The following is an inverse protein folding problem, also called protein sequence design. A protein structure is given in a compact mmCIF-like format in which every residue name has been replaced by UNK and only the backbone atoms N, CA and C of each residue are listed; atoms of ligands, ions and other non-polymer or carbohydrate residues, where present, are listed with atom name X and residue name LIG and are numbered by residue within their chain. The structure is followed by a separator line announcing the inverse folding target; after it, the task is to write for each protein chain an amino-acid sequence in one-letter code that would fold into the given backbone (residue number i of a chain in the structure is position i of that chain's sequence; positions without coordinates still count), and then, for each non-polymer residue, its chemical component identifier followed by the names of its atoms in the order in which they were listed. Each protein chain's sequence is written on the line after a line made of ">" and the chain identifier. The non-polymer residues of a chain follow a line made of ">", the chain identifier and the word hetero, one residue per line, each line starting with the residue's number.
data_IF_029368474143
#
_entry.id   IF_029368474143
#
_cell.length_a   1.000
_cell.length_b   1.000
_cell.length_c   1.000
_cell.angle_alpha   90.00
_cell.angle_beta   90.00
_cell.angle_gamma   90.00
#
_symmetry.space_group_name_H-M   'P 1'
#
loop_
_entity.id
_entity.type
_entity.pdbx_description
1 polymer ?
#
# COMPACT_ATOMS: atom_id res chain seq x y z
N UNK A 1 -10.08 22.08 3.85
CA UNK A 1 -9.03 21.88 4.68
C UNK A 1 -9.34 20.79 5.73
N UNK A 2 -8.55 19.85 6.29
CA UNK A 2 -8.66 18.99 7.75
C UNK A 2 -8.48 19.24 8.74
N UNK A 3 -8.96 19.74 9.97
CA UNK A 3 -8.28 19.82 11.13
C UNK A 3 -8.18 18.40 11.87
N UNK A 4 -7.55 18.55 12.98
CA UNK A 4 -7.36 17.49 13.69
C UNK A 4 -8.64 16.50 14.07
N UNK A 5 -9.44 17.93 14.38
CA UNK A 5 -10.93 17.10 14.89
C UNK A 5 -12.06 16.89 13.59
N UNK A 6 -11.41 16.89 12.10
CA UNK A 6 -11.74 16.39 11.06
C UNK A 6 -11.39 14.50 11.24
N UNK A 7 -10.52 14.30 11.68
CA UNK A 7 -10.28 13.19 11.87
C UNK A 7 -10.60 12.18 12.65
N UNK A 8 -11.57 11.10 12.35
CA UNK A 8 -12.77 10.27 12.85
C UNK A 8 -11.64 8.93 13.01
N UNK A 9 -11.90 8.39 14.09
CA UNK A 9 -11.36 7.00 14.30
C UNK A 9 -12.62 5.83 14.71
N UNK A 10 -12.45 5.18 13.79
CA UNK A 10 -14.04 3.86 14.13
C UNK A 10 -12.40 2.82 14.70
N UNK A 11 -13.06 2.50 16.43
CA UNK A 11 -12.35 1.22 16.68
C UNK A 11 -12.98 0.88 18.02
N UNK A 12 -12.35 -0.38 18.57
CA UNK A 12 -13.10 -0.41 19.74
C UNK A 12 -12.35 0.31 21.46
N UNK A 13 -11.26 1.26 20.64
CA UNK A 13 -10.63 2.09 21.18
C UNK A 13 -11.37 3.96 21.31
N UNK A 14 -12.73 3.76 22.10
CA UNK A 14 -12.92 4.90 22.23
C UNK A 14 -12.01 6.15 22.10
N UNK A 15 -11.15 6.82 20.92
CA UNK A 15 -10.78 7.70 21.11
C UNK A 15 -11.41 8.67 20.69
N UNK A 16 -10.98 9.68 21.41
CA UNK A 16 -12.21 11.01 21.29
C UNK A 16 -11.27 12.08 20.61
N UNK A 17 -10.29 12.20 20.29
CA UNK A 17 -8.94 13.37 19.60
C UNK A 17 -7.82 12.79 19.18
N UNK A 18 -7.56 12.75 17.79
CA UNK A 18 -6.16 12.72 17.64
C UNK A 18 -5.16 14.37 17.60
N UNK A 19 -3.81 13.58 18.55
CA UNK A 19 -3.16 14.60 18.65
C UNK A 19 -1.59 14.28 17.56
N UNK A 20 -1.40 13.08 17.62
CA UNK A 20 -0.77 13.27 16.14
C UNK A 20 -1.30 12.24 14.93
N UNK A 21 -0.91 12.21 14.01
CA UNK A 21 -1.33 11.23 13.28
C UNK A 21 -0.16 11.59 12.08
N UNK A 22 0.01 9.83 11.55
CA UNK A 22 1.08 9.87 9.93
C UNK A 22 0.48 8.61 9.36
N UNK A 23 0.12 8.84 8.57
CA UNK A 23 -0.44 7.53 7.23
C UNK A 23 0.84 7.56 6.00
N UNK A 24 1.74 6.26 5.84
CA UNK A 24 2.08 5.73 4.26
C UNK A 24 1.58 5.06 3.68
N UNK A 25 1.73 5.28 2.55
CA UNK A 25 1.23 4.06 1.43
C UNK A 25 2.48 4.32 0.33
N UNK A 26 3.05 3.46 0.18
CA UNK A 26 4.27 2.78 -0.79
C UNK A 26 4.18 1.82 -1.41
N UNK A 27 4.99 1.73 -2.74
CA UNK A 27 4.94 0.46 -3.37
C UNK A 27 5.49 -0.46 -2.74
N UNK A 28 4.89 -1.68 -2.95
CA UNK A 28 5.11 -2.82 -2.50
C UNK A 28 5.37 -3.38 -0.82
N UNK A 29 4.49 -2.59 -0.17
CA UNK A 29 4.35 -1.82 0.86
C UNK A 29 2.89 -2.34 1.67
N UNK A 30 3.15 -2.64 2.67
CA UNK A 30 1.48 -2.25 3.43
C UNK A 30 1.47 -0.92 4.04
N UNK A 31 0.19 -0.66 3.53
CA UNK A 31 -0.35 0.96 3.73
C UNK A 31 -0.08 0.73 5.63
N UNK A 32 0.27 1.91 6.11
CA UNK A 32 0.20 1.98 7.39
C UNK A 32 -0.22 3.39 7.91
N UNK A 33 -0.89 3.26 8.80
CA UNK A 33 -1.12 4.40 9.83
C UNK A 33 -0.49 4.16 11.15
N UNK A 34 0.57 5.64 12.42
CA UNK A 34 0.49 5.32 13.52
C UNK A 34 -0.22 6.38 13.49
N UNK A 35 -0.94 6.49 14.95
CA UNK A 35 -1.67 7.97 15.76
C UNK A 35 -1.42 7.65 17.58
N UNK A 36 -1.17 9.15 17.57
CA UNK A 36 -1.07 9.45 18.94
C UNK A 36 -2.79 9.67 19.67
N UNK A 37 -3.65 9.36 20.54
CA UNK A 37 -5.07 10.24 20.62
C UNK A 37 -5.18 9.82 22.08
N UNK A 38 -6.61 10.82 22.33
CA UNK A 38 -7.06 10.57 23.73
C UNK A 38 -8.33 9.84 23.55
N UNK A 39 -8.05 9.18 25.06
CA UNK A 39 -8.98 8.33 24.96
C UNK A 39 -10.11 8.64 26.30
N UNK A 40 -11.77 8.32 25.69
CA UNK A 40 -12.61 8.63 27.27
C UNK A 40 -12.15 7.96 28.37
N UNK A 41 -11.67 6.56 28.91
CA UNK A 41 -10.93 6.16 29.32
C UNK A 41 -10.23 4.89 29.25
N UNK A 42 -8.99 4.31 30.14
CA UNK A 42 -8.59 3.27 30.17
C UNK A 42 -9.52 2.15 29.57
N UNK A 43 -9.08 1.84 28.18
CA UNK A 43 -9.76 0.28 27.31
C UNK A 43 -9.39 -1.10 28.04
N UNK A 44 -10.46 -2.03 27.80
CA UNK A 44 -9.91 -2.73 27.81
C UNK A 44 -9.15 -3.69 27.21
N UNK A 45 -7.87 -3.76 27.38
CA UNK A 45 -6.13 -4.53 26.74
C UNK A 45 -6.55 -5.62 26.50
N UNK A 46 -7.57 -6.53 26.95
CA UNK A 46 -7.63 -8.07 26.83
C UNK A 46 -8.53 -8.59 25.55
N UNK A 47 -9.04 -7.54 24.60
CA UNK A 47 -9.68 -7.81 24.06
C UNK A 47 -8.91 -7.21 22.53
N UNK A 48 -7.46 -7.29 22.64
CA UNK A 48 -6.49 -7.32 21.13
C UNK A 48 -6.37 -8.26 20.42
N UNK A 49 -7.70 -8.58 19.89
CA UNK A 49 -7.62 -9.60 18.57
C UNK A 49 -8.00 -8.75 17.65
N UNK A 50 -7.28 -9.06 16.43
CA UNK A 50 -7.49 -8.65 15.30
C UNK A 50 -8.91 -7.52 15.05
N UNK A 51 -8.65 -6.56 15.68
CA UNK A 51 -9.45 -5.75 15.76
C UNK A 51 -9.17 -4.40 14.82
N UNK A 52 -10.18 -4.59 13.92
CA UNK A 52 -10.31 -3.47 12.73
C UNK A 52 -9.98 -1.67 13.37
N UNK A 53 -9.37 -1.01 12.41
CA UNK A 53 -9.55 0.55 12.20
C UNK A 53 -10.31 0.95 11.28
N UNK A 54 -11.19 1.89 11.27
CA UNK A 54 -11.54 2.66 10.18
C UNK A 54 -11.28 4.35 10.95
N UNK A 55 -10.55 5.03 9.60
CA UNK A 55 -10.23 6.00 9.87
C UNK A 55 -11.28 7.44 8.73
N UNK A 56 -11.97 8.24 9.35
CA UNK A 56 -12.60 8.82 8.45
C UNK A 56 -12.23 10.27 8.17
N UNK A 57 -12.31 11.29 7.02
CA UNK A 57 -11.83 12.27 7.05
C UNK A 57 -13.35 13.05 7.21
N UNK A 58 -13.20 14.14 7.90
CA UNK A 58 -14.75 14.77 7.77
C UNK A 58 -13.94 16.60 7.65
N UNK A 59 -14.35 17.39 6.57
CA UNK A 59 -13.90 18.90 6.24
C UNK A 59 -14.59 19.23 7.17
N UNK A 60 -14.40 20.71 7.40
CA UNK A 60 -15.05 21.62 8.91
C UNK A 60 -15.53 22.13 7.88
N UNK A 61 -17.30 22.16 8.37
CA UNK A 61 -18.42 22.91 7.82
C UNK A 61 -18.94 21.54 6.92
N UNK A 62 -18.36 20.24 6.13
CA UNK A 62 -19.64 19.16 5.84
C UNK A 62 -19.55 18.15 6.63
N UNK A 63 -20.62 17.63 6.63
CA UNK A 63 -21.35 16.38 7.38
C UNK A 63 -20.40 14.82 6.42
N UNK A 64 -20.00 15.20 5.63
CA UNK A 64 -19.41 14.24 4.48
C UNK A 64 -18.27 13.44 4.86
N UNK A 65 -18.25 12.63 5.37
CA UNK A 65 -16.76 11.49 5.43
C UNK A 65 -16.76 10.79 5.05
N UNK A 66 -15.30 10.79 4.27
CA UNK A 66 -14.50 10.15 3.61
C UNK A 66 -13.54 9.26 4.19
N UNK A 67 -13.76 7.93 3.48
CA UNK A 67 -12.51 6.69 4.35
C UNK A 67 -11.32 7.62 4.19
N UNK A 68 -10.21 7.12 4.65
CA UNK A 68 -9.16 7.16 4.31
C UNK A 68 -8.15 5.95 4.68
N UNK A 69 -8.46 5.21 6.00
CA UNK A 69 -7.85 4.22 5.85
C UNK A 69 -8.49 3.12 6.12
N UNK A 70 -8.51 1.95 6.43
CA UNK A 70 -8.96 0.79 6.67
C UNK A 70 -7.91 -0.33 7.07
N UNK A 71 -7.24 -0.98 7.91
CA UNK A 71 -6.83 -1.47 8.73
C UNK A 71 -6.98 -2.30 10.16
N UNK A 72 -5.64 -3.21 10.14
CA UNK A 72 -5.65 -4.17 11.36
C UNK A 72 -4.93 -3.66 11.86
N UNK A 73 -5.39 -3.65 13.72
CA UNK A 73 -4.25 -3.12 14.47
C UNK A 73 -3.30 -4.10 14.55
N UNK A 74 -1.76 -3.39 14.76
CA UNK A 74 -1.08 -4.28 15.33
C UNK A 74 -0.45 -4.14 16.55
N UNK A 75 -0.17 -2.94 16.80
CA UNK A 75 -0.02 -2.55 18.39
C UNK A 75 -1.00 -1.30 18.80
N UNK A 76 -1.04 -1.42 20.47
CA UNK A 76 -1.69 -0.50 20.86
C UNK A 76 -1.02 -0.13 22.21
N UNK A 77 -0.61 1.30 22.31
CA UNK A 77 -0.08 1.16 23.71
C UNK A 77 -0.65 2.18 24.82
N UNK A 78 -1.27 2.12 25.64
CA UNK A 78 -2.20 2.95 26.53
C UNK A 78 -1.51 3.61 27.69
N UNK A 79 -1.77 4.62 28.11
CA UNK A 79 -0.61 5.22 29.31
C UNK A 79 -1.83 6.43 29.85
N UNK A 80 -1.41 6.60 30.83
CA UNK A 80 -1.76 7.64 31.71
C UNK A 80 -1.28 8.80 32.33
N UNK A 81 -1.33 10.06 31.82
CA UNK A 81 -0.23 11.35 31.56
C UNK A 81 -1.03 12.41 32.52
N UNK A 82 -0.63 12.71 33.56
CA UNK A 82 -1.47 14.27 33.99
C UNK A 82 -3.04 14.16 34.68
N UNK A 83 -3.48 13.17 34.71
CA UNK A 83 -5.17 12.04 34.97
C UNK A 83 -5.90 11.94 33.51
N UNK A 84 -5.15 12.28 32.56
CA UNK A 84 -5.60 12.20 30.95
C UNK A 84 -5.19 10.50 29.99
N UNK A 85 -6.06 9.69 29.97
CA UNK A 85 -5.86 8.17 29.01
C UNK A 85 -5.54 9.02 27.69
N UNK A 86 -4.33 8.41 27.36
CA UNK A 86 -3.58 8.19 25.97
C UNK A 86 -3.63 7.01 25.10
N UNK A 87 -3.27 6.92 23.94
CA UNK A 87 -3.20 6.21 23.17
C UNK A 87 -2.21 6.31 22.06
N UNK A 88 -1.00 5.15 21.94
CA UNK A 88 -0.54 4.87 20.72
C UNK A 88 -0.74 3.75 20.03
N UNK A 89 -1.29 3.90 18.85
CA UNK A 89 -1.95 3.10 17.80
C UNK A 89 -0.84 3.22 16.65
N UNK A 90 -0.48 1.58 16.30
CA UNK A 90 -0.24 1.43 14.82
C UNK A 90 -1.49 0.35 14.06
N UNK A 91 -1.25 0.40 12.88
CA UNK A 91 -2.03 -0.53 11.84
C UNK A 91 -1.53 -0.32 10.51
N UNK A 92 -1.69 -1.28 10.20
CA UNK A 92 -1.69 -1.87 8.56
C UNK A 92 -2.99 -2.38 8.20
N UNK A 93 -3.17 -2.28 6.54
CA UNK A 93 -3.85 -2.08 6.05
C UNK A 93 -4.59 -3.71 5.64
N UNK A 94 -5.80 -4.05 5.32
CA UNK A 94 -6.05 -5.09 5.39
C UNK A 94 -5.33 -6.38 4.40
N UNK A 95 -4.48 -5.96 3.31
CA UNK A 95 -3.29 -7.15 2.94
C UNK A 95 -2.28 -7.41 4.23
N UNK A 96 -2.58 -7.06 5.42
CA UNK A 96 -1.08 -7.66 6.19
C UNK A 96 -2.00 -9.28 6.50
N UNK A 97 -3.23 -9.77 6.07
CA UNK A 97 -3.96 -10.89 6.36
C UNK A 97 -2.94 -11.97 5.28
N UNK A 98 -2.52 -11.20 4.57
CA UNK A 98 -1.35 -12.16 3.70
C UNK A 98 -0.50 -12.04 3.80
N UNK A 99 0.23 -12.07 4.51
CA UNK A 99 1.39 -11.92 5.32
C UNK A 99 1.72 -12.64 6.66
N UNK A 100 0.92 -13.43 7.35
CA UNK A 100 0.50 -13.81 7.70
C UNK A 100 1.31 -15.28 8.41
N UNK A 101 1.15 -16.09 7.01
CA UNK A 101 1.67 -17.44 7.04
C UNK A 101 2.70 -17.77 5.61
N UNK A 102 3.48 -18.81 6.00
CA UNK A 102 4.17 -19.08 4.55
C UNK A 102 3.49 -20.41 3.95
N UNK A 103 3.12 -20.26 2.76
CA UNK A 103 2.60 -21.37 1.81
C UNK A 103 3.52 -22.08 1.11
N UNK A 104 2.70 -22.90 0.70
CA UNK A 104 3.62 -24.11 -0.51
C UNK A 104 2.35 -24.65 -1.62
N UNK A 105 2.98 -24.06 -2.70
CA UNK A 105 1.82 -24.18 -4.13
C UNK A 105 2.39 -24.22 -5.28
N UNK A 106 2.18 -24.69 -5.69
CA UNK A 106 2.51 -24.63 -7.76
C UNK A 106 1.31 -24.70 -8.17
N UNK A 107 2.04 -24.03 -8.85
CA UNK A 107 1.16 -23.90 -10.43
C UNK A 107 1.74 -23.98 -11.74
N UNK A 108 0.85 -25.24 -12.35
CA UNK A 108 1.57 -25.89 -13.72
C UNK A 108 1.45 -25.24 -15.14
N UNK A 109 0.29 -24.85 -14.59
CA UNK A 109 -0.22 -24.02 -16.27
C UNK A 109 0.67 -22.87 -16.81
N UNK A 110 1.61 -23.49 -17.48
CA UNK A 110 2.03 -22.32 -17.76
C UNK A 110 1.66 -21.23 -18.73
N UNK A 111 0.58 -21.50 -19.71
CA UNK A 111 -0.58 -19.96 -20.17
C UNK A 111 -1.49 -19.93 -19.22
N UNK A 112 -1.63 -20.27 -18.07
CA UNK A 112 -2.22 -19.12 -16.58
C UNK A 112 -1.51 -18.09 -16.74
N UNK A 113 -2.50 -16.80 -16.37
CA UNK A 113 -1.67 -15.10 -16.67
C UNK A 113 -1.52 -14.90 -14.85
N UNK A 114 -0.41 -14.25 -14.84
CA UNK A 114 -0.15 -13.61 -13.50
C UNK A 114 -1.43 -13.46 -12.34
N UNK A 115 -2.40 -12.68 -13.18
CA UNK A 115 -3.38 -11.88 -13.05
C UNK A 115 -4.55 -12.94 -12.10
N UNK A 116 -4.46 -14.31 -13.34
CA UNK A 116 -5.14 -15.50 -12.90
C UNK A 116 -4.54 -16.24 -11.60
N UNK A 117 -2.97 -16.49 -11.32
CA UNK A 117 -2.60 -17.09 -10.53
C UNK A 117 -2.95 -16.35 -8.78
N UNK A 118 -2.90 -15.17 -9.54
CA UNK A 118 -3.35 -13.81 -8.08
C UNK A 118 -4.26 -13.78 -7.38
N UNK A 119 -5.34 -14.08 -8.55
CA UNK A 119 -6.49 -14.28 -7.56
C UNK A 119 -7.01 -15.31 -7.22
N UNK A 120 -6.54 -16.39 -7.46
CA UNK A 120 -6.84 -17.90 -6.61
C UNK A 120 -5.75 -17.55 -5.74
N UNK A 121 -4.99 -16.92 -5.31
CA UNK A 121 -4.22 -16.65 -4.00
C UNK A 121 -4.48 -15.52 -2.74
N UNK A 122 -5.10 -14.24 -3.37
CA UNK A 122 -5.43 -12.68 -2.68
C UNK A 122 -6.82 -12.46 -3.23
N UNK A 123 -7.48 -13.23 -4.43
CA UNK A 123 -8.98 -12.65 -4.76
C UNK A 123 -9.17 -11.65 -5.13
N UNK A 124 -9.11 -10.31 -4.94
CA UNK A 124 -9.50 -9.20 -5.37
C UNK A 124 -8.08 -8.64 -5.70
N UNK A 125 -7.91 -8.94 -7.17
CA UNK A 125 -6.46 -8.64 -7.49
C UNK A 125 -7.19 -7.84 -8.95
N UNK A 126 -6.56 -6.63 -9.51
CA UNK A 126 -6.51 -5.99 -10.91
C UNK A 126 -4.94 -5.32 -11.07
N UNK A 127 -5.22 -5.09 -12.11
CA UNK A 127 -3.69 -4.61 -13.22
C UNK A 127 -3.82 -5.09 -14.63
N UNK A 128 -3.51 -3.99 -15.68
CA UNK A 128 -3.53 -4.37 -16.74
C UNK A 128 -2.20 -5.11 -17.51
N UNK A 129 -1.30 -4.67 -16.43
CA UNK A 129 0.04 -5.46 -16.57
C UNK A 129 0.37 -6.97 -16.24
N UNK A 130 -0.85 -7.35 -15.98
CA UNK A 130 -0.95 -8.90 -14.87
C UNK A 130 -1.81 -9.92 -15.72
N UNK A 131 -2.08 -9.38 -17.30
CA UNK A 131 -2.73 -10.45 -17.96
C UNK A 131 -1.68 -11.18 -19.16
N UNK A 132 -0.67 -11.15 -18.76
CA UNK A 132 0.32 -12.09 -19.18
C UNK A 132 0.72 -13.21 -18.71
N UNK A 133 0.88 -14.26 -19.51
CA UNK A 133 0.88 -15.71 -19.12
C UNK A 133 2.31 -15.60 -18.57
N UNK A 134 2.44 -16.60 -17.59
CA UNK A 134 3.50 -17.01 -16.94
C UNK A 134 5.04 -17.61 -17.65
N UNK A 135 4.17 -18.37 -18.82
CA UNK A 135 5.55 -18.84 -19.71
C UNK A 135 6.07 -20.12 -19.12
N UNK A 136 6.08 -20.12 -17.93
CA UNK A 136 7.13 -21.49 -17.09
C UNK A 136 6.06 -21.56 -15.71
N UNK A 137 6.09 -22.87 -14.83
CA UNK A 137 5.56 -23.47 -14.08
C UNK A 137 6.05 -22.44 -12.97
N UNK A 138 5.09 -21.73 -11.92
CA UNK A 138 5.25 -20.91 -10.87
C UNK A 138 5.14 -21.48 -9.60
N UNK A 139 5.82 -21.75 -8.71
CA UNK A 139 5.84 -22.61 -7.38
C UNK A 139 5.99 -21.24 -6.37
N UNK A 140 4.84 -21.50 -4.88
CA UNK A 140 5.04 -20.63 -3.92
C UNK A 140 6.27 -21.29 -3.16
N UNK A 141 6.98 -21.27 -2.51
CA UNK A 141 7.78 -21.62 -1.35
C UNK A 141 7.97 -21.15 -0.33
N UNK A 142 7.81 -21.86 0.71
CA UNK A 142 7.60 -20.61 1.94
C UNK A 142 7.93 -19.00 1.96
N UNK A 143 6.86 -18.64 1.26
CA UNK A 143 6.60 -17.40 0.62
C UNK A 143 5.12 -17.22 1.44
N UNK A 144 5.20 -16.01 1.75
CA UNK A 144 3.60 -15.40 2.32
C UNK A 144 2.77 -15.48 1.19
N UNK A 145 1.43 -15.09 1.22
CA UNK A 145 0.30 -14.86 0.17
C UNK A 145 1.10 -13.53 -0.20
N UNK A 146 1.53 -12.19 0.31
CA UNK A 146 1.97 -11.39 0.17
C UNK A 146 2.80 -11.19 -0.18
N UNK A 147 4.23 -11.98 -0.06
CA UNK A 147 5.46 -12.05 -1.09
C UNK A 147 5.36 -12.83 -2.26
N UNK A 148 4.39 -13.88 -2.38
CA UNK A 148 4.14 -13.94 -3.40
C UNK A 148 3.81 -13.12 -4.36
N UNK A 149 2.59 -12.81 -4.14
CA UNK A 149 1.53 -11.52 -4.84
C UNK A 149 3.03 -10.39 -5.38
N UNK A 150 3.56 -9.87 -4.51
CA UNK A 150 4.95 -8.89 -5.08
C UNK A 150 5.95 -9.67 -5.90
N UNK A 151 5.85 -11.17 -5.57
CA UNK A 151 7.04 -11.07 -6.86
C UNK A 151 6.36 -12.11 -8.38
N UNK A 152 4.97 -12.45 -8.22
CA UNK A 152 4.31 -12.42 -9.05
C UNK A 152 3.53 -11.15 -10.15
N UNK A 153 3.88 -10.13 -9.37
CA UNK A 153 3.64 -8.26 -9.89
C UNK A 153 4.58 -8.27 -10.74
N UNK A 154 6.10 -8.49 -9.74
CA UNK A 154 7.39 -8.00 -10.46
C UNK A 154 7.63 -8.98 -11.86
N UNK A 155 6.93 -10.30 -11.43
CA UNK A 155 7.46 -10.98 -12.76
C UNK A 155 6.56 -10.42 -13.66
N UNK A 156 5.89 -9.89 -14.36
CA UNK A 156 4.84 -8.96 -15.32
C UNK A 156 5.59 -7.89 -14.90
N UNK A 157 6.82 -7.41 -14.42
CA UNK A 157 6.98 -5.98 -14.78
C UNK A 157 6.80 -4.87 -13.42
N UNK A 158 5.79 -5.33 -13.12
CA UNK A 158 4.88 -4.35 -12.24
C UNK A 158 5.31 -3.93 -10.88
N UNK A 159 4.78 -3.13 -10.05
CA UNK A 159 4.84 -2.88 -8.52
C UNK A 159 3.31 -2.99 -8.17
N UNK A 160 3.69 -3.65 -7.01
CA UNK A 160 1.93 -4.07 -6.20
C UNK A 160 1.66 -3.19 -5.54
N UNK A 161 0.33 -2.60 -5.25
CA UNK A 161 -0.02 -1.82 -4.47
C UNK A 161 -1.71 -2.78 -3.72
N UNK A 162 -1.88 -2.23 -2.64
CA UNK A 162 -3.00 -2.60 -1.91
C UNK A 162 -3.99 -1.27 -1.81
N UNK A 163 -5.08 -1.44 -1.21
CA UNK A 163 -6.30 -0.22 -1.28
C UNK A 163 -6.45 0.27 0.24
N UNK A 164 -6.18 1.69 0.72
CA UNK A 164 -5.75 1.38 1.79
C UNK A 164 -7.29 1.90 2.59
N UNK A 165 -8.08 2.47 1.59
CA UNK A 165 -9.78 2.61 1.76
C UNK A 165 -10.46 1.48 1.68
N UNK A 166 -10.20 0.34 1.00
CA UNK A 166 -10.86 -1.28 1.15
C UNK A 166 -10.84 -1.35 2.74
N UNK A 167 -11.95 -2.19 3.21
CA UNK A 167 -12.32 -2.95 4.39
C UNK A 167 -11.22 -4.58 4.10
N UNK A 168 -11.97 -4.94 2.90
CA UNK A 168 -11.42 -6.46 2.74
C UNK A 168 -9.61 -6.34 1.63
N UNK A 169 -9.43 -6.72 1.56
CA UNK A 169 -7.96 -7.54 0.52
C UNK A 169 -8.21 -6.95 -1.00
N UNK A 170 -7.62 -5.91 -1.45
CA UNK A 170 -7.88 -5.36 -2.49
C UNK A 170 -6.63 -4.95 -3.00
N UNK A 171 -5.98 -5.46 -3.47
CA UNK A 171 -4.43 -5.38 -4.69
C UNK A 171 -5.07 -4.83 -5.99
N UNK A 172 -4.27 -4.29 -6.36
CA UNK A 172 -3.13 -3.89 -8.10
C UNK A 172 -1.73 -4.13 -8.23
N UNK A 173 -1.78 -3.78 -9.31
CA UNK A 173 -0.34 -3.77 -10.23
C UNK A 173 0.06 -3.01 -11.30
N UNK A 174 0.81 -2.22 -11.05
CA UNK A 174 1.28 -1.14 -11.78
C UNK A 174 0.68 0.17 -12.00
N UNK A 175 0.85 0.85 -12.76
CA UNK A 175 -0.15 2.14 -12.91
C UNK A 175 -1.40 1.77 -13.19
N UNK A 176 -2.02 2.28 -12.56
CA UNK A 176 -3.65 2.29 -12.45
C UNK A 176 -3.97 4.04 -12.53
N UNK A 177 -4.06 4.66 -13.81
CA UNK A 177 -3.87 6.13 -14.45
C UNK A 177 -5.71 6.45 -13.97
N UNK A 178 -5.75 7.22 -12.92
CA UNK A 178 -7.05 8.28 -12.54
C UNK A 178 -6.99 8.94 -13.10
N UNK A 179 -8.99 9.20 -13.41
CA UNK A 179 -8.87 10.28 -14.53
C UNK A 179 -9.00 11.64 -13.75
N UNK A 180 -8.59 12.03 -12.29
CA UNK A 180 -7.82 12.95 -11.74
C UNK A 180 -6.78 13.63 -12.59
N UNK A 181 -6.67 14.91 -12.20
CA UNK A 181 -5.92 15.85 -12.12
C UNK A 181 -5.51 16.55 -10.93
N UNK A 182 -4.49 16.29 -10.02
CA UNK A 182 -3.73 16.93 -9.28
C UNK A 182 -3.40 17.99 -9.46
N UNK A 183 -4.02 18.99 -8.45
CA UNK A 183 -3.54 20.32 -8.11
C UNK A 183 -2.41 20.85 -7.42
N UNK A 184 -1.08 21.10 -7.56
CA UNK A 184 0.01 21.08 -7.05
C UNK A 184 0.24 22.93 -6.78
N UNK A 185 1.31 23.56 -5.76
CA UNK A 185 1.28 24.64 -6.05
C UNK A 185 2.97 24.90 -7.16
N UNK A 186 2.83 25.59 -7.81
CA UNK A 186 3.59 25.67 -8.81
C UNK A 186 5.09 25.74 -8.10
N UNK A 187 5.46 26.44 -7.18
CA UNK A 187 6.82 26.97 -6.30
C UNK A 187 7.09 26.35 -5.28
N UNK A 188 6.41 25.27 -5.23
CA UNK A 188 6.71 23.88 -3.69
C UNK A 188 6.85 22.62 -4.36
N UNK A 189 7.65 22.59 -4.67
CA UNK A 189 8.24 21.21 -4.70
C UNK A 189 9.86 20.77 -4.28
N UNK A 190 10.10 19.95 -4.31
CA UNK A 190 11.43 19.70 -4.95
C UNK A 190 12.02 18.45 -5.68
N UNK A 191 13.13 18.06 -6.00
CA UNK A 191 13.11 17.10 -7.29
C UNK A 191 14.14 15.67 -6.73
N UNK A 192 14.18 15.39 -7.03
CA UNK A 192 14.72 14.15 -5.78
C UNK A 192 15.13 12.68 -7.35
N UNK A 193 16.14 12.25 -6.78
CA UNK A 193 16.69 10.70 -7.73
C UNK A 193 16.90 10.57 -6.27
N UNK A 194 16.73 9.15 -6.09
CA UNK A 194 17.26 7.85 -5.07
C UNK A 194 17.63 6.41 -5.43
N UNK A 195 18.03 5.59 -4.68
CA UNK A 195 19.21 4.55 -5.39
C UNK A 195 18.06 3.55 -5.65
N UNK A 196 16.61 4.09 -5.52
CA UNK A 196 15.64 2.55 -6.27
C UNK A 196 15.50 2.76 -7.73
N UNK A 197 16.38 3.57 -8.31
CA UNK A 197 16.67 3.62 -9.67
C UNK A 197 17.52 2.38 -10.21
N UNK A 198 18.52 2.06 -9.19
CA UNK A 198 19.05 0.80 -9.58
C UNK A 198 18.49 -0.57 -9.33
N UNK A 199 17.44 -0.41 -9.04
CA UNK A 199 16.50 -1.71 -7.99
C UNK A 199 15.49 -2.11 -9.26
N UNK A 200 14.53 -1.04 -9.97
CA UNK A 200 13.93 -0.49 -10.79
C UNK A 200 14.33 -0.64 -12.38
N UNK A 201 15.67 -0.12 -12.39
CA UNK A 201 16.17 0.01 -14.17
C UNK A 201 15.61 -1.66 -14.65
N UNK A 202 15.16 -1.19 -16.14
CA UNK A 202 15.09 -1.76 -16.94
C UNK A 202 15.95 -1.57 -18.12
N UNK A 203 16.26 -2.02 -18.99
CA UNK A 203 17.61 -2.58 -20.18
C UNK A 203 17.38 -1.15 -20.67
N UNK A 204 17.93 0.13 -20.79
CA UNK A 204 17.64 1.32 -22.30
C UNK A 204 17.12 2.04 -20.91
N UNK A 205 16.42 2.03 -20.15
CA UNK A 205 16.03 3.66 -19.46
C UNK A 205 17.15 4.23 -18.25
N UNK A 206 17.36 5.05 -18.59
CA UNK A 206 18.29 6.38 -17.97
C UNK A 206 17.83 7.15 -16.53
N UNK A 207 18.98 7.50 -15.63
CA UNK A 207 18.54 7.98 -14.32
C UNK A 207 17.23 9.03 -14.60
N UNK A 208 17.48 9.93 -15.60
CA UNK A 208 16.55 11.45 -15.97
C UNK A 208 14.53 10.81 -16.08
N UNK A 209 14.33 9.55 -16.24
CA UNK A 209 13.60 8.96 -16.07
C UNK A 209 12.37 8.50 -14.74
N UNK A 210 13.83 8.15 -13.49
CA UNK A 210 13.47 7.96 -12.61
C UNK A 210 13.54 9.19 -11.61
N UNK A 211 13.45 10.30 -12.35
CA UNK A 211 13.40 11.71 -11.42
C UNK A 211 11.82 12.14 -10.89
N UNK A 212 11.53 12.17 -9.71
CA UNK A 212 10.63 11.96 -8.80
C UNK A 212 10.70 13.55 -8.18
N UNK A 213 9.06 14.23 -8.54
CA UNK A 213 8.98 15.58 -7.21
C UNK A 213 8.37 15.07 -5.90
N UNK A 214 8.76 15.92 -5.31
CA UNK A 214 8.35 15.85 -3.88
C UNK A 214 7.29 16.77 -3.70
N UNK A 215 5.79 17.10 -2.83
CA UNK A 215 5.07 18.33 -2.90
C UNK A 215 4.08 17.52 -1.89
N UNK A 216 3.42 18.91 -1.37
CA UNK A 216 2.94 19.15 -0.40
C UNK A 216 1.19 19.47 -0.96
N UNK A 217 0.02 18.86 0.00
CA UNK A 217 -1.49 19.83 -0.56
C UNK A 217 -2.07 19.46 0.83
N UNK A 218 -3.33 20.17 0.71
CA UNK A 218 -4.49 19.58 1.51
C UNK A 218 -5.34 19.00 1.13
N UNK A 219 -5.39 18.74 -0.35
CA UNK A 219 -6.30 17.63 -0.71
C UNK A 219 -5.77 16.43 -0.79
N UNK A 220 -6.69 15.43 -0.60
CA UNK A 220 -6.44 13.99 -0.68
C UNK A 220 -6.36 13.64 -1.96
N UNK A 221 -5.73 13.38 -2.86
CA UNK A 221 -5.18 12.90 -4.03
C UNK A 221 -4.99 11.14 -3.83
N UNK A 222 -5.50 10.06 -4.58
CA UNK A 222 -4.96 8.87 -4.64
C UNK A 222 -3.56 8.87 -5.31
N UNK A 223 -2.84 7.42 -5.24
CA UNK A 223 -1.92 7.05 -5.95
C UNK A 223 -2.54 6.99 -7.39
N UNK A 224 -1.92 6.89 -8.22
CA UNK A 224 -2.15 7.22 -10.10
C UNK A 224 -3.03 8.40 -10.68
N UNK A 225 -3.33 8.86 -9.69
CA UNK A 225 -3.33 10.63 -9.93
C UNK A 225 -2.46 11.23 -10.73
N UNK A 226 -2.42 12.04 -11.32
CA UNK A 226 -1.37 13.38 -11.94
C UNK A 226 -1.69 14.23 -12.14
N UNK A 227 -0.39 15.01 -12.90
CA UNK A 227 0.21 16.22 -12.80
C UNK A 227 1.07 17.07 -13.39
N UNK A 228 1.37 17.81 -13.77
CA UNK A 228 2.49 18.19 -14.58
C UNK A 228 3.66 18.73 -14.16
N UNK A 229 4.77 18.42 -14.33
CA UNK A 229 5.97 18.94 -14.00
C UNK A 229 6.55 19.05 -15.21
N UNK A 230 6.95 20.52 -15.60
CA UNK A 230 7.95 20.70 -16.67
C UNK A 230 7.48 20.54 -17.60
N UNK A 231 6.41 20.68 -17.88
CA UNK A 231 5.36 20.30 -19.10
C UNK A 231 5.25 18.71 -19.38
N UNK A 232 5.70 17.86 -18.31
CA UNK A 232 5.88 16.33 -18.20
C UNK A 232 4.58 16.30 -17.73
N UNK A 233 3.69 14.36 -17.62
CA UNK A 233 2.62 13.98 -16.62
C UNK A 233 3.76 13.01 -15.95
N UNK A 234 3.07 13.35 -14.83
CA UNK A 234 3.55 12.47 -13.55
C UNK A 234 2.78 12.46 -12.85
N UNK A 235 2.98 10.98 -12.16
CA UNK A 235 1.79 10.18 -11.43
C UNK A 235 2.14 9.72 -9.82
N UNK A 236 1.48 10.37 -8.83
CA UNK A 236 1.26 9.94 -7.69
C UNK A 236 1.38 8.14 -7.32
N UNK A 237 2.48 7.72 -7.03
CA UNK A 237 3.11 6.64 -6.58
C UNK A 237 3.60 6.50 -4.94
N UNK A 238 3.72 7.30 -4.52
CA UNK A 238 3.66 7.19 -2.85
C UNK A 238 3.12 8.12 -2.19
N UNK A 239 2.38 8.45 -0.98
CA UNK A 239 1.84 9.43 -0.51
C UNK A 239 1.60 9.09 1.39
N UNK A 240 1.99 10.22 1.40
CA UNK A 240 1.74 10.22 3.28
C UNK A 240 0.43 11.17 3.26
N UNK A 241 0.42 10.98 4.92
CA UNK A 241 -0.24 12.10 5.55
C UNK A 241 -0.01 12.09 6.86
N UNK A 242 0.56 13.53 7.21
CA UNK A 242 0.65 13.89 8.61
C UNK A 242 -0.31 14.54 9.03
N UNK A 243 -0.53 14.73 10.57
CA UNK A 243 -0.64 16.08 11.21
C UNK A 243 0.05 17.41 11.85
N UNK A 244 0.22 18.22 10.70
CA UNK A 244 1.30 19.78 11.00
C UNK A 244 0.71 21.00 11.45
N UNK A 245 0.82 21.47 12.43
CA UNK A 245 -0.04 22.24 13.26
C UNK A 245 -1.37 22.09 13.59
N UNK A 246 -1.83 21.09 13.83
CA UNK A 246 -3.47 20.67 14.25
C UNK A 246 -4.28 20.93 12.66
N UNK A 247 -3.24 20.89 11.50
CA UNK A 247 -4.02 20.60 10.16
C UNK A 247 -3.43 19.15 9.56
N UNK A 248 -4.41 18.75 8.71
CA UNK A 248 -3.56 17.19 7.97
C UNK A 248 -3.04 18.12 6.32
N UNK A 249 -1.94 17.34 6.19
CA UNK A 249 -1.17 17.46 5.42
C UNK A 249 -0.68 16.88 4.98
N UNK A 250 -0.81 16.41 3.10
CA UNK A 250 -0.54 15.07 2.38
C UNK A 250 0.12 15.58 1.71
N UNK A 251 1.17 14.68 1.91
CA UNK A 251 2.66 14.60 1.12
C UNK A 251 2.60 13.61 -0.02
N UNK A 252 2.88 14.34 -1.19
CA UNK A 252 3.24 13.17 -2.44
C UNK A 252 4.25 13.08 -3.17
N UNK A 253 5.02 11.68 -3.41
CA UNK A 253 5.78 11.47 -4.50
C UNK A 253 5.01 11.38 -5.94
N UNK A 254 5.80 12.18 -6.83
CA UNK A 254 4.63 12.30 -8.35
C UNK A 254 6.47 11.68 -9.36
N UNK A 255 6.34 10.80 -9.96
CA UNK A 255 6.82 10.05 -10.57
C UNK A 255 6.57 9.91 -12.27
N UNK A 256 7.50 9.46 -13.44
CA UNK A 256 7.15 8.71 -14.49
C UNK A 256 6.43 7.40 -14.34
N UNK A 257 6.26 6.62 -15.23
CA UNK A 257 5.43 5.54 -15.31
C UNK A 257 6.52 4.39 -14.96
N UNK A 258 7.68 4.97 -15.50
CA UNK A 258 8.53 4.02 -14.55
C UNK A 258 8.64 3.94 -13.17
N UNK A 259 8.32 4.20 -12.36
CA UNK A 259 7.86 4.12 -11.06
C UNK A 259 6.90 3.47 -10.48
N UNK A 260 5.94 2.66 -11.34
CA UNK A 260 5.35 1.33 -11.15
C UNK A 260 5.63 0.41 -11.83
N UNK A 261 6.90 -0.18 -12.36
CA UNK A 261 7.71 -1.11 -12.79
C UNK A 261 8.51 -1.36 -11.35
N UNK A 262 8.73 -2.86 -11.88
CA UNK A 262 9.48 -3.65 -10.95
C UNK A 262 10.01 -4.41 -11.56
N UNK A 263 11.85 -4.42 -11.39
CA UNK A 263 13.06 -5.87 -11.79
C UNK A 263 12.15 -7.04 -11.10
N UNK A 264 11.99 -8.00 -12.28
CA UNK A 264 11.55 -9.33 -11.73
C UNK A 264 12.94 -9.86 -11.05
N UNK A 265 12.44 -10.46 -9.93
CA UNK A 265 13.34 -11.15 -9.08
C UNK A 265 12.61 -12.60 -8.54
N UNK A 266 13.85 -13.47 -7.99
CA UNK A 266 13.31 -15.52 -8.00
C UNK A 266 13.15 -15.35 -6.08
N UNK A 267 12.57 -16.11 -6.07
CA UNK A 267 12.38 -16.70 -4.32
C UNK A 267 13.68 -17.07 -4.54
N UNK A 268 14.46 -16.46 -3.14
CA UNK A 268 15.96 -16.95 -3.07
C UNK A 268 15.49 -17.90 -1.77
N UNK A 269 14.60 -18.03 -1.32
CA UNK A 269 14.43 -19.40 -0.34
C UNK A 269 14.32 -21.05 -1.17
N UNK A 270 14.17 -20.81 -2.30
CA UNK A 270 14.60 -21.93 -3.27
C UNK A 270 15.62 -22.74 -3.87
N UNK A 271 16.91 -21.31 -3.21
CA UNK A 271 17.98 -21.50 -3.88
C UNK A 271 18.20 -23.05 -3.10
N UNK A 272 18.98 -24.16 -3.87
CA UNK A 272 19.88 -25.22 -3.71
C UNK A 272 18.47 -26.24 -2.98
N UNK A 273 16.74 -26.09 -3.22
CA UNK A 273 16.23 -27.08 -2.47
C UNK A 273 15.92 -27.95 -3.81
N UNK A 274 15.61 -29.42 -2.94
CA UNK A 274 15.77 -30.20 -4.11
C UNK A 274 13.82 -30.23 -3.84
N UNK A 275 12.53 -30.31 -4.91
CA UNK A 275 11.59 -31.26 -4.82
C UNK A 275 11.06 -32.09 -5.00
N UNK A 276 10.34 -33.41 -4.58
CA UNK A 276 9.68 -34.49 -5.05
C UNK A 276 8.31 -33.86 -5.57
N UNK A 277 7.59 -34.47 -6.54
CA UNK A 277 6.33 -34.41 -7.25
C UNK A 277 5.90 -35.78 -7.88
N UNK A 278 4.55 -35.93 -7.74
CA UNK A 278 3.95 -37.19 -7.82
C UNK A 278 3.21 -36.50 -9.84
N UNK A 279 3.08 -37.36 -10.75
CA UNK A 279 2.86 -36.87 -11.78
C UNK A 279 1.59 -37.42 -11.42
N UNK A 280 0.51 -36.61 -11.02
CA UNK A 280 -1.28 -37.06 -11.38
C UNK A 280 -1.68 -36.83 -12.80
N UNK A 281 -1.34 -36.10 -13.65
CA UNK A 281 -2.43 -35.88 -14.85
C UNK A 281 -1.12 -35.76 -15.91
N UNK A 282 -1.05 -35.90 -17.11
CA UNK A 282 -0.45 -35.85 -18.36
C UNK A 282 -1.31 -35.29 -19.21
N UNK A 283 -1.49 -33.68 -19.73
CA UNK A 283 -2.00 -33.37 -20.47
C UNK A 283 -1.05 -33.05 -21.98
N UNK A 284 -1.40 -33.32 -23.29
CA UNK A 284 -0.43 -33.13 -24.73
C UNK A 284 -1.05 -32.13 -24.94
N UNK A 285 0.26 -30.82 -25.26
CA UNK A 285 -0.28 -29.73 -25.57
C UNK A 285 -0.27 -29.34 -26.57
#
# INVERSE_FOLDING_TARGET
>A
MISAAGIKVYSYLNITAVADFFMEIKPGEHGRVTLRGYLAGMPDVGRLQEEAVRIMLQEDGDNREQVLFHGIIQSVHTFVENGVCQVILSALTSSIRLDQEERNRSFQKTKETYLGIMRKVAGNVSGSGLSVETGVPVIQYRETDWEFCRRMAAGAGQVLYDDPASPEIRLWAGLEEKGGTASFPADRYSVCVDETYYHMKSAGEGKKEFLYYRTESWENYEIGESSFYQRQRRYIFEKTAELVGGVLVFGYKLGGKCRFGQKRYANRKMAGVSLRGTVEKREKY
#
